data_IF_297377661557
#
_entry.id   IF_297377661557
#
_cell.length_a   1.000
_cell.length_b   1.000
_cell.length_c   1.000
_cell.angle_alpha   90.00
_cell.angle_beta   90.00
_cell.angle_gamma   90.00
#
_symmetry.space_group_name_H-M   'P 1'
#
loop_
_entity.id
_entity.type
_entity.pdbx_description
1 polymer ?
#
# COMPACT_ATOMS: atom_id res chain seq x y z
N UNK A 1 15.52 8.45 30.15
CA UNK A 1 15.32 7.07 29.44
C UNK A 1 16.31 6.74 28.30
N UNK A 2 17.10 5.87 28.12
CA UNK A 2 18.03 6.15 27.13
C UNK A 2 17.80 4.81 26.04
N UNK A 3 17.28 5.49 24.89
CA UNK A 3 16.59 4.26 23.85
C UNK A 3 17.91 3.56 23.23
N UNK A 4 18.36 2.42 23.87
CA UNK A 4 19.50 1.88 23.38
C UNK A 4 19.83 1.79 22.24
N UNK A 5 20.40 2.42 21.24
CA UNK A 5 20.51 1.91 19.50
C UNK A 5 20.74 0.11 19.43
N UNK A 6 20.34 -0.44 19.29
CA UNK A 6 20.78 -1.41 18.80
C UNK A 6 22.13 -1.65 17.84
N UNK A 7 22.87 -1.82 18.25
CA UNK A 7 24.24 -0.99 16.94
C UNK A 7 24.61 -2.51 16.11
N UNK A 8 23.40 -3.48 15.90
CA UNK A 8 23.78 -4.58 14.73
C UNK A 8 22.33 -4.32 13.80
N UNK A 9 21.40 -3.76 13.70
CA UNK A 9 20.43 -3.63 12.75
C UNK A 9 20.76 -2.97 12.03
N UNK A 10 20.32 -3.74 10.79
CA UNK A 10 20.11 -3.35 9.08
C UNK A 10 19.22 -2.52 8.74
N UNK A 11 19.42 -1.33 8.31
CA UNK A 11 18.38 -0.35 8.16
C UNK A 11 17.64 -0.85 6.58
N UNK A 12 16.28 -0.97 6.34
CA UNK A 12 15.54 -1.16 5.30
C UNK A 12 15.83 0.14 4.06
N UNK A 13 16.34 -0.03 3.16
CA UNK A 13 17.03 0.88 2.40
C UNK A 13 16.15 1.47 1.80
N UNK A 14 14.79 0.76 0.95
CA UNK A 14 13.65 1.55 0.16
C UNK A 14 12.50 0.73 0.04
N UNK A 15 11.21 1.03 0.37
CA UNK A 15 9.96 0.59 -0.08
C UNK A 15 9.55 1.51 -1.06
N UNK A 16 8.96 0.39 -2.28
CA UNK A 16 8.27 0.47 -3.31
C UNK A 16 7.36 -0.53 -3.45
N UNK A 17 5.90 0.16 -3.76
CA UNK A 17 4.64 -0.64 -4.37
C UNK A 17 5.03 -0.77 -5.69
N UNK A 18 4.18 -2.34 -5.53
CA UNK A 18 3.89 -3.23 -7.36
C UNK A 18 2.55 -3.39 -7.42
N UNK A 19 2.26 -3.13 -8.45
CA UNK A 19 0.92 -3.70 -9.33
C UNK A 19 1.08 -4.26 -10.24
N UNK A 20 0.59 -5.84 -10.59
CA UNK A 20 0.56 -6.64 -11.22
C UNK A 20 2.17 -7.40 -11.85
N UNK A 21 3.07 -7.58 -10.48
CA UNK A 21 4.47 -7.39 -10.54
C UNK A 21 5.47 -6.29 -11.26
N UNK A 22 4.74 -5.02 -11.44
CA UNK A 22 5.04 -3.71 -11.86
C UNK A 22 5.63 -2.91 -10.57
N UNK A 23 6.98 -2.27 -10.61
CA UNK A 23 6.94 -1.05 -9.52
C UNK A 23 6.40 -0.14 -9.99
N UNK A 24 5.27 1.03 -9.18
CA UNK A 24 4.76 1.90 -9.15
C UNK A 24 6.00 2.98 -8.96
N UNK A 25 6.17 4.03 -9.92
CA UNK A 25 6.97 4.41 -9.93
C UNK A 25 6.66 5.64 -8.65
N UNK A 26 7.99 6.01 -7.95
CA UNK A 26 7.29 7.01 -6.68
C UNK A 26 6.87 8.82 -7.33
N UNK A 27 7.66 8.76 -8.43
CA UNK A 27 6.84 10.39 -8.83
C UNK A 27 5.46 10.42 -9.55
N UNK A 28 4.79 9.24 -9.75
CA UNK A 28 3.50 9.23 -10.43
C UNK A 28 2.86 8.83 -8.47
N UNK A 29 1.67 10.30 -8.64
CA UNK A 29 1.28 10.18 -7.18
C UNK A 29 -0.34 9.32 -7.37
N UNK A 30 -0.81 8.94 -8.76
CA UNK A 30 -1.84 8.15 -8.54
C UNK A 30 -2.15 6.67 -9.94
N UNK A 31 -2.54 6.00 -9.75
CA UNK A 31 -2.85 5.02 -10.60
C UNK A 31 -4.41 4.81 -11.25
N UNK A 32 -4.32 4.40 -12.65
CA UNK A 32 -5.61 4.58 -13.07
C UNK A 32 -6.43 2.52 -12.80
N UNK A 33 -7.48 2.83 -12.36
CA UNK A 33 -8.08 1.78 -11.85
C UNK A 33 -9.43 1.49 -12.12
N UNK A 34 -9.99 0.42 -12.62
CA UNK A 34 -11.34 0.36 -13.12
C UNK A 34 -12.10 0.06 -11.68
N UNK A 35 -13.35 0.76 -11.75
CA UNK A 35 -14.54 0.38 -11.12
C UNK A 35 -14.78 -0.81 -11.04
N UNK A 36 -15.38 -1.33 -9.99
CA UNK A 36 -15.51 -2.58 -9.85
C UNK A 36 -14.68 -4.36 -10.46
N UNK A 37 -13.58 -3.76 -10.24
CA UNK A 37 -12.17 -5.08 -10.53
C UNK A 37 -11.76 -5.06 -8.93
N UNK A 38 -11.03 -6.29 -8.84
CA UNK A 38 -10.05 -6.78 -8.21
C UNK A 38 -9.06 -5.42 -8.41
N UNK A 39 -8.09 -5.24 -7.47
CA UNK A 39 -6.91 -4.88 -7.34
C UNK A 39 -6.07 -5.12 -6.33
N UNK A 40 -4.88 -5.53 -6.60
CA UNK A 40 -3.84 -5.99 -5.72
C UNK A 40 -2.80 -4.97 -5.75
N UNK A 41 -2.17 -4.51 -4.16
CA UNK A 41 -1.07 -3.86 -4.26
C UNK A 41 -0.16 -4.50 -3.59
N UNK A 42 1.04 -4.41 -3.82
CA UNK A 42 2.40 -5.33 -2.98
C UNK A 42 3.04 -4.17 -2.69
N UNK A 43 3.54 -3.83 -1.56
CA UNK A 43 4.45 -3.13 -0.82
C UNK A 43 5.90 -4.11 -0.56
N UNK A 44 6.67 -3.46 -1.30
CA UNK A 44 8.27 -4.40 -0.92
C UNK A 44 8.91 -3.56 -0.71
N UNK A 45 9.79 -3.84 0.27
CA UNK A 45 10.93 -3.32 1.60
C UNK A 45 12.30 -4.28 0.94
N UNK A 46 13.22 -3.57 0.57
CA UNK A 46 14.66 -4.18 0.47
C UNK A 46 15.39 -4.22 1.56
N UNK A 47 15.76 -5.12 1.98
CA UNK A 47 16.39 -5.35 3.06
C UNK A 47 16.02 -4.91 4.74
N UNK A 48 16.50 -5.11 5.54
CA UNK A 48 16.03 -4.91 6.91
C UNK A 48 16.32 -5.97 8.08
N UNK A 49 17.27 -6.19 8.76
CA UNK A 49 17.50 -6.92 9.84
C UNK A 49 17.41 -6.20 11.33
N UNK A 50 16.51 -6.48 12.13
CA UNK A 50 15.73 -7.70 12.00
C UNK A 50 14.44 -7.24 11.03
N UNK A 51 13.77 -8.12 10.47
CA UNK A 51 12.44 -7.94 9.31
C UNK A 51 12.03 -7.11 9.82
N UNK A 52 11.40 -5.55 9.12
CA UNK A 52 10.43 -4.86 8.95
C UNK A 52 8.89 -5.36 8.93
N UNK A 53 8.27 -4.41 10.18
CA UNK A 53 7.42 -4.56 10.11
C UNK A 53 7.02 -3.74 9.41
N UNK A 54 5.34 -4.20 8.54
CA UNK A 54 4.91 -3.57 7.14
C UNK A 54 3.39 -3.49 7.51
N UNK A 55 2.37 -2.62 7.58
CA UNK A 55 1.50 -2.49 7.61
C UNK A 55 0.14 -1.08 6.44
N UNK A 56 -0.80 -1.26 5.96
CA UNK A 56 -1.38 -0.84 5.19
C UNK A 56 -2.41 0.32 5.82
N UNK A 57 -3.11 1.67 5.45
CA UNK A 57 -3.67 2.85 6.04
C UNK A 57 -4.11 2.92 4.12
N UNK A 58 -5.34 3.39 3.86
CA UNK A 58 -6.27 3.64 3.60
C UNK A 58 -7.01 4.66 3.97
N UNK A 59 -6.28 5.86 3.20
CA UNK A 59 -7.46 7.14 3.25
C UNK A 59 -8.42 7.55 2.19
N UNK A 60 -9.69 7.54 2.13
CA UNK A 60 -10.35 7.83 1.48
C UNK A 60 -10.60 9.59 1.16
N UNK A 61 -11.16 9.95 0.16
CA UNK A 61 -10.99 11.16 -0.19
C UNK A 61 -12.08 11.83 0.01
N UNK A 62 -11.98 12.89 0.76
CA UNK A 62 -13.52 13.84 0.70
C UNK A 62 -14.93 13.34 0.41
N UNK A 63 -14.72 13.31 -0.36
CA UNK A 63 -16.00 12.97 -1.25
C UNK A 63 -16.56 11.57 -0.98
N UNK A 64 -15.57 10.40 -0.17
CA UNK A 64 -16.20 8.98 0.06
C UNK A 64 -16.88 9.48 1.72
N UNK A 65 -16.87 10.17 2.38
CA UNK A 65 -17.95 11.23 3.51
C UNK A 65 -18.86 10.60 3.42
N UNK A 66 -20.10 10.77 2.25
CA UNK A 66 -20.98 11.69 2.27
C UNK A 66 -21.91 10.67 2.12
N UNK A 67 -21.69 8.90 1.75
CA UNK A 67 -23.20 7.97 1.81
C UNK A 67 -22.15 6.73 1.54
N UNK A 68 -21.64 6.90 2.42
CA UNK A 68 -20.95 4.81 2.23
C UNK A 68 -20.90 4.33 3.67
N UNK A 69 -21.78 3.13 3.99
CA UNK A 69 -21.72 2.35 5.08
C UNK A 69 -20.68 1.42 5.06
N UNK A 70 -19.58 1.53 6.44
CA UNK A 70 -18.17 0.95 6.61
C UNK A 70 -17.96 0.02 5.16
N UNK A 71 -17.16 0.52 4.56
CA UNK A 71 -16.53 -0.04 3.33
C UNK A 71 -15.35 -1.43 3.81
N UNK A 72 -15.81 -2.49 3.33
CA UNK A 72 -14.79 -3.75 4.11
C UNK A 72 -13.54 -3.59 3.01
N UNK A 73 -12.60 -2.85 3.31
CA UNK A 73 -11.25 -2.93 2.85
C UNK A 73 -11.13 -4.33 3.43
N UNK A 74 -10.80 -5.36 2.64
CA UNK A 74 -9.70 -6.64 3.04
C UNK A 74 -8.49 -6.58 2.84
N UNK A 75 -8.52 -6.46 4.06
CA UNK A 75 -6.17 -6.06 4.20
C UNK A 75 -5.84 -7.29 3.93
N UNK A 76 -5.49 -8.04 3.19
CA UNK A 76 -5.53 -9.58 2.79
C UNK A 76 -3.82 -9.23 3.27
N UNK A 77 -3.08 -9.57 4.81
CA UNK A 77 -2.39 -9.47 5.20
C UNK A 77 -0.87 -10.38 4.66
N UNK A 78 -0.90 -11.18 3.84
CA UNK A 78 -0.29 -12.14 3.29
C UNK A 78 1.36 -11.53 3.58
N UNK A 79 2.01 -11.85 4.61
CA UNK A 79 3.11 -12.14 4.71
C UNK A 79 3.48 -13.19 4.29
N UNK A 80 4.40 -13.03 3.16
CA UNK A 80 5.87 -13.63 3.03
C UNK A 80 6.54 -13.60 1.22
N UNK A 81 7.65 -12.61 0.80
CA UNK A 81 8.43 -13.19 0.35
C UNK A 81 9.64 -13.47 0.66
N UNK A 82 10.07 -14.89 0.73
CA UNK A 82 11.32 -15.08 1.30
C UNK A 82 11.76 -15.16 -0.14
N UNK A 83 12.98 -14.26 -0.62
CA UNK A 83 13.11 -14.62 -1.54
C UNK A 83 14.89 -14.36 -1.58
N UNK A 84 15.50 -15.51 -1.84
CA UNK A 84 17.09 -15.69 -1.70
C UNK A 84 17.82 -14.95 -0.40
N UNK A 85 17.95 -15.23 0.68
CA UNK A 85 18.62 -14.57 1.90
C UNK A 85 19.99 -13.34 2.05
N UNK A 86 18.36 -12.04 1.49
CA UNK A 86 18.74 -10.94 1.84
C UNK A 86 17.49 -10.43 2.85
N UNK A 87 17.25 -10.58 3.90
CA UNK A 87 15.85 -10.16 4.70
C UNK A 87 15.56 -8.70 4.17
N UNK A 88 14.39 -9.11 3.34
CA UNK A 88 13.47 -7.58 2.88
C UNK A 88 12.33 -8.22 3.25
N UNK A 89 11.12 -7.54 3.36
CA UNK A 89 9.48 -7.70 3.56
C UNK A 89 8.59 -7.15 2.48
N UNK A 90 8.06 -8.07 2.54
CA UNK A 90 6.56 -7.73 1.61
C UNK A 90 5.66 -7.70 2.38
N UNK A 91 4.39 -7.06 1.36
CA UNK A 91 2.78 -7.70 2.50
C UNK A 91 2.13 -7.18 1.15
N UNK A 92 0.71 -7.62 0.84
CA UNK A 92 -0.14 -7.09 -0.37
C UNK A 92 -1.33 -6.90 0.55
N UNK A 93 -1.76 -5.48 0.10
CA UNK A 93 -3.20 -5.02 -0.40
C UNK A 93 -4.17 -5.33 -1.30
N UNK A 94 -5.38 -6.03 -0.98
CA UNK A 94 -6.30 -6.51 -2.08
C UNK A 94 -7.41 -5.93 -1.70
N UNK A 95 -8.65 -5.27 -2.63
CA UNK A 95 -9.36 -4.85 -2.53
C UNK A 95 -10.45 -4.91 -3.78
N UNK A 96 -11.20 -6.18 -2.98
CA UNK A 96 -11.97 -7.44 -3.59
C UNK A 96 -13.21 -6.86 -4.47
N UNK A 97 -13.37 -5.44 -4.33
CA UNK A 97 -14.20 -4.81 -5.52
C UNK A 97 -13.64 -3.20 -5.43
N UNK A 98 -13.19 -2.90 -6.30
CA UNK A 98 -13.23 -1.42 -6.47
C UNK A 98 -14.28 -0.49 -6.15
N UNK A 99 -14.69 0.67 -5.52
CA UNK A 99 -16.03 1.54 -5.70
C UNK A 99 -15.70 2.38 -6.10
N UNK A 100 -16.77 3.36 -6.79
CA UNK A 100 -16.44 5.06 -7.29
C UNK A 100 -16.33 5.47 -5.83
N UNK A 101 -16.50 5.43 -4.73
CA UNK A 101 -15.98 5.75 -3.20
C UNK A 101 -14.31 5.53 -3.31
N UNK A 102 -14.17 4.86 -4.20
CA UNK A 102 -12.26 4.64 -3.92
C UNK A 102 -11.74 5.73 -4.65
N UNK A 103 -12.19 6.69 -5.30
CA UNK A 103 -11.68 7.55 -6.27
C UNK A 103 -11.17 8.81 -5.48
N UNK A 104 -10.04 8.81 -5.33
CA UNK A 104 -8.77 9.99 -4.90
C UNK A 104 -8.47 9.42 -3.41
N UNK A 105 -8.90 7.77 -3.01
CA UNK A 105 -8.53 7.34 -1.74
C UNK A 105 -7.23 6.99 -2.11
N UNK A 106 -5.97 7.46 -0.96
CA UNK A 106 -4.74 6.83 -0.75
C UNK A 106 -4.68 5.29 -0.25
N UNK A 107 -3.83 4.94 -0.87
CA UNK A 107 -3.33 3.48 -0.31
C UNK A 107 -1.88 3.74 0.12
N UNK A 108 -1.73 3.55 1.47
CA UNK A 108 -0.19 3.79 2.14
C UNK A 108 0.45 2.90 2.63
N UNK A 109 1.32 2.05 1.81
CA UNK A 109 2.19 1.31 3.14
C UNK A 109 2.95 2.15 3.98
N UNK A 110 3.30 1.51 5.31
CA UNK A 110 3.89 1.97 5.96
C UNK A 110 4.86 0.92 6.62
N UNK A 111 6.02 1.21 6.63
CA UNK A 111 7.46 0.36 7.12
C UNK A 111 7.98 1.07 8.35
N UNK A 112 7.74 0.19 9.51
CA UNK A 112 8.48 -0.10 10.71
C UNK A 112 9.56 -0.89 11.08
N UNK A 113 10.62 0.02 11.65
CA UNK A 113 11.87 -0.56 11.86
C UNK A 113 12.45 -0.22 13.21
N UNK A 114 13.59 -0.59 13.93
CA UNK A 114 14.48 -0.56 14.97
C UNK A 114 15.56 0.19 14.35
N UNK A 115 16.48 0.15 13.24
CA UNK A 115 17.31 1.32 12.58
C UNK A 115 16.47 2.32 11.95
N UNK A 116 15.14 2.38 12.14
CA UNK A 116 14.67 3.70 10.91
C UNK A 116 14.21 5.22 12.32
N UNK A 117 14.70 6.14 12.77
CA UNK A 117 14.36 7.23 13.06
C UNK A 117 13.09 7.83 12.99
N UNK A 118 12.32 7.35 11.21
CA UNK A 118 11.03 7.72 11.05
C UNK A 118 11.06 6.43 10.29
N UNK A 119 9.37 6.21 10.23
CA UNK A 119 8.94 5.44 9.39
C UNK A 119 9.27 5.83 7.84
N UNK A 120 9.43 4.87 7.37
CA UNK A 120 9.02 4.81 5.67
C UNK A 120 8.01 4.46 5.36
N UNK A 121 7.47 5.08 4.21
CA UNK A 121 5.84 4.93 3.58
C UNK A 121 6.19 4.98 2.05
N UNK A 122 5.31 4.18 1.40
CA UNK A 122 5.17 4.02 -0.08
C UNK A 122 3.59 4.35 -0.31
N UNK A 123 3.08 5.19 -1.06
CA UNK A 123 1.90 6.01 -0.78
C UNK A 123 1.55 5.68 -2.68
N UNK A 124 0.20 5.64 -2.51
CA UNK A 124 -0.48 5.50 -4.06
C UNK A 124 -1.95 6.19 -3.63
N UNK A 125 -2.38 7.12 -5.18
CA UNK A 125 -3.73 7.74 -5.11
C UNK A 125 -4.32 6.38 -6.21
N UNK A 126 -5.71 6.53 -6.01
CA UNK A 126 -6.44 5.59 -6.75
C UNK A 126 -7.43 6.54 -7.53
N UNK A 127 -6.90 6.52 -8.54
CA UNK A 127 -7.88 7.20 -10.32
C UNK A 127 -8.85 6.57 -10.50
N UNK A 128 -10.23 5.77 -9.80
CA UNK A 128 -10.80 4.83 -10.52
C UNK A 128 -11.92 5.53 -11.68
N UNK A 129 -11.36 5.00 -12.83
CA UNK A 129 -12.01 5.28 -14.05
C UNK A 129 -13.19 4.33 -14.06
N UNK A 130 -14.35 5.46 -14.11
CA UNK A 130 -16.00 4.69 -14.47
C UNK A 130 -15.84 4.22 -16.46
N UNK A 131 -16.17 3.32 -16.94
CA UNK A 131 -16.04 2.56 -18.34
C UNK A 131 -17.76 3.20 -17.84
N UNK A 132 -18.39 4.26 -18.76
CA UNK A 132 -19.56 4.35 -19.08
C UNK A 132 -20.02 3.29 -20.05
N UNK A 133 -20.00 2.03 -19.76
CA UNK A 133 -20.29 0.72 -20.50
C UNK A 133 -21.88 0.48 -20.30
N UNK A 134 -22.80 0.74 -20.21
CA UNK A 134 -24.27 0.80 -20.19
C UNK A 134 -25.40 1.94 -19.18
N UNK A 135 -24.71 2.41 -18.21
CA UNK A 135 -25.84 3.13 -17.30
C UNK A 135 -25.82 4.48 -16.68
N UNK A 136 -25.10 5.12 -17.46
CA UNK A 136 -24.26 6.29 -16.41
C UNK A 136 -24.82 7.05 -17.15
N UNK A 137 -26.21 8.08 -17.14
CA UNK A 137 -26.90 9.21 -16.80
C UNK A 137 -25.64 9.99 -16.97
N UNK A 138 -24.94 10.70 -17.51
CA UNK A 138 -24.35 11.82 -17.72
C UNK A 138 -25.59 13.25 -17.35
#
# INVERSE_FOLDING_TARGET
MIAGKISNADAPKKAYLMIDNRILDPGNPFIPVKENSDLTVSCVVDEGNPKPQLYWEIALGSSALLDIPELPLEVLNLTETIRDQKVGARTDARLGRVLRGHHNATLTCYVRHIALDKPLNASVLLNVQCTCTRSCYC
#
